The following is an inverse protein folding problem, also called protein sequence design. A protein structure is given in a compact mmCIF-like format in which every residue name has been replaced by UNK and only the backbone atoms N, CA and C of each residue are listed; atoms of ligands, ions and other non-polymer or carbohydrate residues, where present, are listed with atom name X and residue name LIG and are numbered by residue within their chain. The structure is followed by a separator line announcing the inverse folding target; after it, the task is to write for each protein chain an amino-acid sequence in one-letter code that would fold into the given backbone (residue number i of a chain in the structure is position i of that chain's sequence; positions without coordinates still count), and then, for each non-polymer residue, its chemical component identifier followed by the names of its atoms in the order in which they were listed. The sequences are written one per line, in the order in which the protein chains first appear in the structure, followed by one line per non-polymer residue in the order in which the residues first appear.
data_IF_009408626453
#
_entry.id   IF_009408626453
#
_cell.length_a   1.000
_cell.length_b   1.000
_cell.length_c   1.000
_cell.angle_alpha   90.00
_cell.angle_beta   90.00
_cell.angle_gamma   90.00
#
_symmetry.space_group_name_H-M   'P 1'
#
loop_
_entity.id
_entity.type
_entity.pdbx_description
1 polymer ?
#
# COMPACT_ATOMS: atom_id res chain seq x y z
N UNK A 1 1.49 -3.79 -14.29
CA UNK A 1 0.85 -2.96 -12.89
C UNK A 1 1.18 -1.61 -12.84
N UNK A 2 0.42 -0.60 -12.75
CA UNK A 2 1.19 0.50 -12.54
C UNK A 2 1.43 1.15 -11.55
N UNK A 3 2.13 2.58 -10.90
CA UNK A 3 1.56 3.06 -10.01
C UNK A 3 0.28 3.00 -8.66
N UNK A 4 -0.58 4.14 -9.62
CA UNK A 4 -2.00 3.82 -8.77
C UNK A 4 -2.87 2.90 -8.74
N UNK A 5 -2.20 2.10 -9.40
CA UNK A 5 -3.48 0.68 -9.30
C UNK A 5 -2.94 0.15 -7.72
N UNK A 6 -1.48 -0.37 -7.80
CA UNK A 6 -1.42 -0.70 -6.25
C UNK A 6 -1.29 0.25 -5.12
N UNK A 7 -1.55 1.82 -5.14
CA UNK A 7 -2.36 2.90 -4.16
C UNK A 7 -3.50 2.71 -4.28
N UNK A 8 -4.45 1.87 -5.57
CA UNK A 8 -5.94 1.35 -5.52
C UNK A 8 -6.10 0.03 -4.71
N UNK A 9 -5.22 -0.52 -4.57
CA UNK A 9 -5.04 -1.90 -4.00
C UNK A 9 -5.06 -1.45 -2.26
N UNK A 10 -4.27 -0.61 -2.16
CA UNK A 10 -3.83 0.05 -0.65
C UNK A 10 -5.13 0.20 -0.16
N UNK A 11 -5.54 1.51 -1.04
CA UNK A 11 -6.97 1.92 -0.17
C UNK A 11 -7.90 1.22 -0.40
N UNK A 12 -8.67 0.04 -0.99
CA UNK A 12 -9.52 -1.16 -0.63
C UNK A 12 -9.51 -1.80 0.81
N UNK A 13 -7.72 -1.91 0.97
CA UNK A 13 -7.50 -2.59 1.93
C UNK A 13 -7.83 -1.55 3.10
N UNK A 14 -6.89 -0.43 3.14
CA UNK A 14 -7.52 0.43 4.31
C UNK A 14 -8.75 0.71 4.51
N UNK A 15 -9.53 0.49 3.55
CA UNK A 15 -11.32 1.03 3.74
C UNK A 15 -12.06 -0.50 4.60
N UNK A 16 -11.20 -2.07 4.15
CA UNK A 16 -11.42 -2.86 4.99
C UNK A 16 -11.74 -3.33 5.96
N UNK A 17 -10.10 -2.86 6.48
CA UNK A 17 -9.14 -3.03 7.98
C UNK A 17 -9.65 -2.08 8.87
N UNK A 18 -9.82 -2.42 10.15
CA UNK A 18 -10.30 -1.69 11.05
C UNK A 18 -8.76 -1.02 11.76
N UNK A 19 -7.72 -0.60 10.69
CA UNK A 19 -6.96 0.39 11.08
C UNK A 19 -5.53 -0.57 10.85
N UNK A 20 -4.39 -1.28 11.27
CA UNK A 20 -3.53 -1.46 10.59
C UNK A 20 -3.47 -2.43 9.91
N UNK A 21 -2.93 -2.54 8.42
CA UNK A 21 -3.01 -3.37 7.56
C UNK A 21 -0.96 -3.97 7.22
N UNK A 22 -1.23 -5.19 6.90
CA UNK A 22 0.39 -6.19 6.68
C UNK A 22 0.87 -5.64 5.63
N UNK A 23 1.61 -5.08 5.40
CA UNK A 23 2.77 -5.52 4.08
C UNK A 23 2.42 -6.67 3.48
N UNK A 24 2.64 -8.21 4.06
CA UNK A 24 2.11 -9.53 3.53
C UNK A 24 0.78 -9.41 2.34
N UNK A 25 -0.24 -8.56 3.59
CA UNK A 25 -1.77 -8.46 3.19
C UNK A 25 -1.53 -7.45 1.72
N UNK A 26 -0.92 -7.01 1.59
CA UNK A 26 -0.85 -5.79 0.78
C UNK A 26 -0.16 -6.81 -0.58
N UNK A 27 1.02 -7.58 -0.48
CA UNK A 27 1.82 -8.05 -1.30
C UNK A 27 0.89 -9.51 -1.86
N UNK A 28 0.11 -10.02 -1.08
CA UNK A 28 -1.18 -11.34 -1.33
C UNK A 28 -2.28 -10.38 -2.44
N UNK A 29 -2.55 -9.51 -2.45
CA UNK A 29 -3.73 -8.07 -3.10
C UNK A 29 -3.14 -7.96 -4.13
N UNK A 30 -1.57 -7.51 -4.45
CA UNK A 30 -0.94 -7.28 -5.35
C UNK A 30 -1.17 -8.43 -6.31
N UNK A 31 -0.67 -9.75 -5.81
CA UNK A 31 -0.52 -11.19 -6.88
C UNK A 31 -1.34 -11.24 -7.17
N UNK A 32 -3.06 -11.44 -6.61
CA UNK A 32 -4.01 -11.68 -6.88
C UNK A 32 -4.66 -10.60 -7.75
N UNK A 33 -3.56 -9.86 -8.03
CA UNK A 33 -4.21 -8.78 -9.46
C UNK A 33 -3.34 -8.94 -10.66
N UNK A 34 -2.74 -10.21 -10.43
CA UNK A 34 -1.86 -10.13 -11.65
C UNK A 34 -0.22 -10.09 -11.03
N UNK A 35 0.33 -9.77 -10.45
CA UNK A 35 1.86 -9.48 -10.21
C UNK A 35 1.96 -10.88 -10.11
N UNK A 36 3.76 -11.24 -10.39
CA UNK A 36 3.78 -12.41 -10.09
C UNK A 36 4.46 -12.23 -8.49
N UNK A 37 4.54 -13.68 -7.59
CA UNK A 37 4.48 -13.51 -5.98
C UNK A 37 6.05 -12.61 -5.89
N UNK A 38 7.12 -12.84 -6.31
CA UNK A 38 8.25 -11.84 -6.09
C UNK A 38 8.31 -10.27 -6.44
N UNK A 39 7.47 -9.95 -7.58
CA UNK A 39 7.70 -8.38 -7.79
C UNK A 39 5.89 -7.94 -6.95
N UNK A 40 5.39 -8.45 -6.59
CA UNK A 40 4.19 -8.20 -5.81
C UNK A 40 4.73 -8.11 -3.93
N UNK A 41 5.50 -9.49 -3.69
CA UNK A 41 6.23 -8.72 -2.37
C UNK A 41 6.97 -7.59 -2.40
N UNK A 42 8.29 -7.12 -3.74
CA UNK A 42 9.20 -6.45 -3.69
C UNK A 42 8.26 -5.15 -3.86
N UNK A 43 7.19 -4.95 -4.39
CA UNK A 43 6.30 -3.79 -4.90
C UNK A 43 5.95 -3.63 -3.13
N UNK A 44 5.15 -4.55 -2.54
CA UNK A 44 4.18 -4.03 -1.17
C UNK A 44 5.20 -3.08 -0.61
N UNK A 45 6.86 -3.87 0.27
CA UNK A 45 7.79 -3.76 0.64
C UNK A 45 8.38 -2.35 0.52
N UNK A 46 8.32 -2.05 -1.07
CA UNK A 46 9.00 -0.38 -1.77
C UNK A 46 7.65 0.71 -1.19
N UNK A 47 6.79 0.81 -1.49
CA UNK A 47 5.34 0.90 -0.94
C UNK A 47 5.05 1.40 0.20
N UNK A 48 5.10 0.37 1.21
CA UNK A 48 5.22 0.82 2.49
C UNK A 48 6.28 1.14 3.21
N UNK A 49 7.49 1.58 2.97
CA UNK A 49 8.98 2.45 2.88
C UNK A 49 8.36 3.47 2.96
N UNK A 50 8.06 3.75 1.17
CA UNK A 50 7.99 4.88 0.75
C UNK A 50 6.89 5.71 1.40
N UNK A 51 5.87 5.63 1.77
CA UNK A 51 4.89 6.14 2.60
C UNK A 51 5.47 6.70 3.81
N UNK A 52 5.96 5.72 4.78
CA UNK A 52 6.64 5.88 6.28
C UNK A 52 7.57 6.65 5.61
N UNK A 53 8.20 6.56 4.71
CA UNK A 53 9.33 7.95 4.97
C UNK A 53 8.85 8.95 4.19
N UNK A 54 7.99 9.23 3.76
CA UNK A 54 7.05 10.65 3.02
C UNK A 54 6.02 10.77 4.36
N UNK A 55 6.18 10.35 5.53
CA UNK A 55 5.30 10.51 6.97
C UNK A 55 4.11 10.47 6.41
N UNK A 56 3.02 10.09 5.37
CA UNK A 56 1.99 9.56 4.86
C UNK A 56 1.17 8.41 5.68
N UNK A 57 1.95 7.31 6.14
CA UNK A 57 1.61 6.16 6.63
C UNK A 57 2.18 6.00 8.73
N UNK A 58 1.82 5.50 9.31
CA UNK A 58 2.31 5.53 10.71
C UNK A 58 2.68 3.69 11.04
N UNK A 59 3.40 3.43 11.51
CA UNK A 59 3.85 2.15 11.96
C UNK A 59 3.27 1.47 12.63
N UNK A 60 2.45 0.79 12.80
CA UNK A 60 1.82 0.07 14.01
C UNK A 60 2.10 -0.93 14.71
N UNK A 61 2.20 -0.90 15.87
CA UNK A 61 3.12 -2.63 16.48
C UNK A 61 3.39 -3.26 15.56
N UNK A 62 4.83 -3.45 16.25
CA UNK A 62 5.14 -4.64 15.30
C UNK A 62 4.59 -5.51 15.18
N UNK A 63 4.34 -6.80 13.99
CA UNK A 63 3.74 -7.73 14.02
C UNK A 63 4.68 -9.16 14.69
N UNK A 64 3.86 -10.40 14.67
CA UNK A 64 4.44 -11.45 15.24
C UNK A 64 5.70 -11.79 14.53
N UNK A 65 5.38 -11.44 13.37
CA UNK A 65 6.25 -12.36 12.22
C UNK A 65 6.89 -11.52 11.82
N UNK A 66 7.23 -10.17 12.42
CA UNK A 66 8.57 -9.48 11.57
C UNK A 66 7.92 -8.64 10.10
N UNK A 67 6.41 -9.03 10.01
CA UNK A 67 6.32 -7.88 9.19
C UNK A 67 5.62 -6.54 9.55
N UNK A 68 6.06 -5.89 8.63
CA UNK A 68 5.84 -3.94 9.00
C UNK A 68 4.09 -4.29 8.87
N UNK A 69 3.49 -3.33 9.51
CA UNK A 69 2.15 -3.13 10.01
C UNK A 69 2.40 -1.49 9.67
N UNK A 70 1.24 -1.34 8.73
CA UNK A 70 0.97 0.57 8.83
C UNK A 70 -0.60 0.54 8.81
N UNK A 71 -0.64 2.11 9.21
CA UNK A 71 -2.04 2.84 8.79
C UNK A 71 -1.83 4.09 8.54
N UNK A 72 -2.74 3.96 7.22
CA UNK A 72 -2.78 4.61 6.26
C UNK A 72 -4.18 5.45 6.31
N UNK A 73 -4.24 7.04 6.55
CA UNK A 73 -5.75 7.41 6.39
C UNK A 73 -6.58 7.01 4.74
N UNK A 74 -7.33 6.79 4.64
CA UNK A 74 -7.81 6.86 3.07
C UNK A 74 -7.78 8.07 2.20
N UNK A 75 -8.17 8.74 3.01
CA UNK A 75 -8.45 9.99 2.57
C UNK A 75 -7.10 10.45 1.68
N UNK A 76 -5.64 10.17 2.76
CA UNK A 76 -4.46 10.59 1.81
C UNK A 76 -4.50 9.62 0.73
N UNK A 77 -5.17 8.10 0.21
CA UNK A 77 -4.74 7.25 -0.77
C UNK A 77 -5.65 7.85 -1.63
N UNK A 78 -6.45 8.44 -1.42
CA UNK A 78 -7.66 8.75 -2.88
C UNK A 78 -6.75 10.76 -2.79
N UNK A 79 -6.40 10.84 -1.89
CA UNK A 79 -5.59 12.50 -2.35
C UNK A 79 -4.58 11.92 -3.56
N UNK A 80 -3.38 10.77 -3.22
CA UNK A 80 -2.60 10.55 -4.23
C UNK A 80 -3.06 10.41 -5.50
N UNK A 81 -3.94 9.77 -5.04
CA UNK A 81 -4.48 8.46 -6.76
C UNK A 81 -4.83 9.92 -7.31
N UNK A 82 -5.61 11.05 -6.94
CA UNK A 82 -5.84 12.20 -7.86
C UNK A 82 -5.15 12.96 -7.96
N UNK A 83 -3.86 13.30 -7.42
CA UNK A 83 -2.94 13.52 -7.81
C UNK A 83 -2.29 13.04 -8.91
N UNK A 84 -1.92 11.97 -8.87
CA UNK A 84 -1.16 10.95 -9.85
C UNK A 84 -2.33 10.99 -10.92
N UNK A 85 -3.33 11.03 -11.24
CA UNK A 85 -4.21 11.15 -12.47
C UNK A 85 -3.85 12.78 -13.28
N UNK A 86 -3.89 14.01 -12.19
CA UNK A 86 -3.42 15.01 -12.87
C UNK A 86 -2.23 15.35 -13.45
N UNK A 87 -0.96 14.57 -12.72
CA UNK A 87 0.22 14.54 -12.76
C UNK A 87 0.56 13.94 -14.48
N UNK A 88 -0.59 13.66 -15.60
CA UNK A 88 -0.28 12.40 -16.04
C UNK A 88 0.69 11.39 -15.72
N UNK A 89 1.10 10.93 -14.62
CA UNK A 89 1.59 9.68 -14.37
C UNK A 89 0.74 8.37 -14.79
N UNK A 90 0.23 7.95 -15.88
CA UNK A 90 -0.33 7.33 -16.61
C UNK A 90 0.81 6.10 -16.72
#
# INVERSE_FOLDING_TARGET
MRFVDKIGVLLELAERSDGCIEQRELAHELEKRGLNPVTAKSSASRLVNKLLSAGLAVECSPSPRGSKRIYVEPDILRTLIQVCKLCKEV
#
